data_IF_348254945521
#
_entry.id   IF_348254945521
#
_cell.length_a   1.000
_cell.length_b   1.000
_cell.length_c   1.000
_cell.angle_alpha   90.00
_cell.angle_beta   90.00
_cell.angle_gamma   90.00
#
_symmetry.space_group_name_H-M   'P 1'
#
loop_
_entity.id
_entity.type
_entity.pdbx_description
1 polymer ?
#
# COMPACT_ATOMS: atom_id res chain seq x y z
N UNK A 1 -15.34 -30.69 -54.96
CA UNK A 1 -14.54 -31.49 -53.96
C UNK A 1 -14.88 -30.53 -52.61
N UNK A 2 -15.66 -31.55 -51.28
CA UNK A 2 -15.29 -30.00 -50.37
C UNK A 2 -14.00 -31.20 -49.21
N UNK A 3 -13.34 -30.40 -48.73
CA UNK A 3 -13.73 -30.60 -47.19
C UNK A 3 -14.16 -29.66 -46.10
N UNK A 4 -15.49 -29.48 -45.39
CA UNK A 4 -15.64 -30.44 -44.63
C UNK A 4 -14.64 -30.49 -43.50
N UNK A 5 -14.53 -29.43 -42.25
CA UNK A 5 -15.10 -29.19 -40.80
C UNK A 5 -14.63 -27.66 -40.68
N UNK A 6 -16.00 -26.64 -40.35
CA UNK A 6 -16.42 -26.57 -39.28
C UNK A 6 -17.86 -26.05 -39.14
N UNK A 7 -18.69 -26.59 -39.09
CA UNK A 7 -20.05 -26.02 -38.69
C UNK A 7 -20.40 -26.62 -37.45
N UNK A 8 -20.95 -25.89 -36.72
CA UNK A 8 -21.51 -26.10 -35.09
C UNK A 8 -20.54 -25.25 -34.05
N UNK A 9 -20.19 -24.38 -33.71
CA UNK A 9 -19.99 -23.23 -32.67
C UNK A 9 -20.51 -22.17 -32.81
N UNK A 10 -21.14 -22.12 -33.65
CA UNK A 10 -22.05 -20.59 -33.84
C UNK A 10 -23.66 -20.76 -34.00
N UNK A 11 -23.96 -21.96 -33.38
CA UNK A 11 -25.79 -21.70 -33.25
C UNK A 11 -26.00 -20.87 -32.15
N UNK A 12 -26.90 -20.30 -32.14
CA UNK A 12 -26.57 -18.94 -30.56
C UNK A 12 -27.17 -19.49 -29.19
N UNK A 13 -25.63 -19.27 -28.57
CA UNK A 13 -26.03 -19.05 -27.01
C UNK A 13 -26.95 -18.34 -26.76
N UNK A 14 -28.60 -18.86 -26.87
CA UNK A 14 -29.65 -17.85 -26.15
C UNK A 14 -29.59 -18.61 -24.81
N UNK A 15 -28.94 -17.47 -23.57
CA UNK A 15 -28.96 -17.43 -22.25
C UNK A 15 -30.47 -16.93 -22.19
N UNK A 16 -31.17 -17.78 -22.00
CA UNK A 16 -32.53 -17.76 -21.39
C UNK A 16 -32.59 -17.63 -19.69
N UNK A 17 -32.06 -16.41 -19.31
CA UNK A 17 -32.10 -15.64 -18.11
C UNK A 17 -33.54 -16.05 -17.62
N UNK A 18 -33.92 -17.16 -16.80
CA UNK A 18 -35.43 -17.25 -16.56
C UNK A 18 -35.41 -16.73 -15.39
N UNK A 19 -36.34 -15.82 -15.19
CA UNK A 19 -36.29 -14.29 -14.31
C UNK A 19 -36.29 -13.09 -14.39
N UNK A 20 -37.57 -12.62 -13.72
CA UNK A 20 -37.64 -10.99 -13.99
C UNK A 20 -36.57 -10.38 -14.08
N UNK A 21 -35.66 -10.21 -14.84
CA UNK A 21 -34.33 -9.61 -15.10
C UNK A 21 -34.61 -8.15 -15.85
N UNK A 22 -34.97 -7.24 -14.59
CA UNK A 22 -34.88 -5.65 -14.87
C UNK A 22 -33.13 -5.26 -15.25
N UNK A 23 -32.62 -6.04 -16.18
CA UNK A 23 -31.43 -5.66 -16.59
C UNK A 23 -30.78 -6.47 -17.99
N UNK A 24 -31.43 -4.89 -18.80
CA UNK A 24 -31.19 -5.02 -20.50
C UNK A 24 -29.71 -5.02 -20.57
N UNK A 25 -28.67 -5.63 -21.20
CA UNK A 25 -27.86 -5.57 -21.82
C UNK A 25 -27.81 -4.60 -23.33
N UNK A 26 -27.31 -3.03 -22.58
CA UNK A 26 -27.79 -1.75 -23.58
C UNK A 26 -26.73 -2.14 -24.71
N UNK A 27 -25.16 -2.57 -25.10
CA UNK A 27 -24.45 -2.44 -25.56
C UNK A 27 -23.51 -3.82 -25.23
N UNK A 28 -22.78 -4.37 -25.95
CA UNK A 28 -21.58 -5.14 -26.00
C UNK A 28 -20.45 -4.54 -27.00
N UNK A 29 -18.98 -4.83 -26.41
CA UNK A 29 -18.53 -4.08 -27.36
C UNK A 29 -17.11 -5.46 -27.80
N UNK A 30 -16.83 -6.47 -28.40
CA UNK A 30 -16.36 -7.42 -28.59
C UNK A 30 -15.06 -6.93 -29.00
N UNK A 31 -14.00 -7.06 -28.69
CA UNK A 31 -12.74 -7.06 -28.19
C UNK A 31 -11.96 -7.83 -29.41
N UNK A 32 -11.31 -6.83 -30.28
CA UNK A 32 -10.54 -7.33 -31.70
C UNK A 32 -9.33 -7.02 -30.97
N UNK A 33 -8.74 -8.80 -31.29
CA UNK A 33 -7.11 -8.33 -30.50
C UNK A 33 -6.32 -7.90 -31.44
N UNK A 34 -6.37 -6.97 -32.44
CA UNK A 34 -5.20 -6.41 -33.36
C UNK A 34 -5.77 -4.76 -32.98
N UNK A 35 -6.47 -4.46 -32.00
CA UNK A 35 -7.05 -2.42 -32.47
C UNK A 35 -6.32 -2.22 -31.08
N UNK A 36 -5.02 -1.61 -31.10
CA UNK A 36 -4.49 -0.81 -30.24
C UNK A 36 -5.93 0.14 -29.90
N UNK A 37 -6.68 -0.15 -28.49
CA UNK A 37 -7.44 0.69 -28.10
C UNK A 37 -6.38 1.76 -27.22
N UNK A 38 -6.64 3.58 -26.78
CA UNK A 38 -5.79 4.18 -26.49
C UNK A 38 -6.00 3.87 -24.72
N UNK A 39 -6.58 2.60 -24.41
CA UNK A 39 -6.76 2.25 -23.23
C UNK A 39 -5.08 1.81 -22.93
N UNK A 40 -4.57 2.51 -22.35
CA UNK A 40 -2.70 2.84 -21.61
C UNK A 40 -2.55 1.36 -21.52
N UNK A 41 -1.51 0.89 -22.23
CA UNK A 41 -1.09 -0.43 -21.64
C UNK A 41 -0.81 -0.82 -19.99
N UNK A 42 -1.56 -1.51 -19.75
CA UNK A 42 -1.65 -1.51 -18.20
C UNK A 42 -0.83 -3.50 -18.53
N UNK A 43 0.29 -3.52 -17.80
CA UNK A 43 0.86 -4.63 -17.83
C UNK A 43 0.47 -4.58 -16.54
N UNK A 44 0.02 -6.24 -16.38
CA UNK A 44 0.66 -7.13 -14.68
C UNK A 44 1.19 -7.83 -15.05
N UNK A 45 2.37 -7.86 -14.09
CA UNK A 45 3.20 -9.25 -13.89
C UNK A 45 3.36 -9.97 -12.40
N UNK A 46 3.50 -10.92 -12.49
CA UNK A 46 4.03 -11.37 -11.07
C UNK A 46 5.36 -11.78 -10.81
N UNK A 47 5.68 -11.00 -9.31
CA UNK A 47 7.06 -11.29 -8.99
C UNK A 47 7.05 -12.09 -7.47
N UNK A 48 8.19 -13.25 -7.95
CA UNK A 48 8.04 -13.93 -6.63
C UNK A 48 9.55 -13.69 -6.32
N UNK A 49 9.68 -12.96 -4.45
CA UNK A 49 10.52 -12.90 -4.16
C UNK A 49 10.68 -14.00 -2.81
N UNK A 50 12.10 -13.71 -2.32
CA UNK A 50 11.94 -14.93 -1.73
C UNK A 50 11.19 -14.69 -0.01
N UNK A 51 10.38 -15.44 -0.03
CA UNK A 51 8.97 -15.15 1.17
C UNK A 51 7.74 -14.73 1.02
N UNK A 52 7.94 -13.79 -0.16
CA UNK A 52 6.87 -13.33 -0.94
C UNK A 52 6.34 -13.13 -2.53
N UNK A 53 4.75 -12.84 -2.61
CA UNK A 53 4.64 -12.81 -3.80
C UNK A 53 4.04 -11.58 -4.21
N UNK A 54 4.25 -10.52 -5.12
CA UNK A 54 3.95 -9.45 -5.23
C UNK A 54 3.68 -9.26 -6.64
N UNK A 55 2.27 -8.55 -6.85
CA UNK A 55 1.85 -8.13 -8.15
C UNK A 55 2.10 -6.27 -8.48
N UNK A 56 2.78 -6.67 -9.64
CA UNK A 56 3.05 -5.29 -10.38
C UNK A 56 2.40 -5.31 -11.47
N UNK A 57 1.61 -3.98 -11.20
CA UNK A 57 0.95 -3.44 -12.38
C UNK A 57 1.11 -2.05 -13.03
N UNK A 58 1.75 -1.52 -14.00
CA UNK A 58 2.70 -0.90 -14.74
C UNK A 58 1.42 -0.09 -15.48
N UNK A 59 1.02 1.26 -15.21
CA UNK A 59 0.33 1.89 -16.10
C UNK A 59 0.92 3.51 -16.68
N UNK A 60 0.87 3.64 -17.83
CA UNK A 60 1.41 4.56 -18.97
C UNK A 60 0.15 5.55 -18.35
N UNK A 61 0.28 7.09 -18.05
CA UNK A 61 -0.31 8.20 -17.91
C UNK A 61 0.05 8.71 -18.98
N UNK A 62 -0.72 9.37 -19.64
CA UNK A 62 -0.58 10.34 -20.43
C UNK A 62 -1.19 11.75 -19.87
N UNK A 63 0.14 12.25 -19.51
CA UNK A 63 0.19 13.90 -18.51
C UNK A 63 -0.59 14.66 -19.57
N UNK A 64 -1.74 14.66 -20.26
CA UNK A 64 -2.38 15.90 -21.25
C UNK A 64 -1.97 17.41 -20.36
N UNK A 65 -0.94 17.80 -20.74
CA UNK A 65 -0.73 19.22 -20.30
C UNK A 65 -1.56 20.28 -21.02
N UNK A 66 -2.56 20.84 -19.89
CA UNK A 66 -3.47 22.00 -20.40
C UNK A 66 -2.50 23.31 -21.28
N UNK A 67 -2.59 23.06 -22.21
CA UNK A 67 -2.01 24.26 -23.24
C UNK A 67 -2.84 25.70 -22.80
N UNK A 68 -1.96 26.16 -22.23
CA UNK A 68 -2.46 27.63 -21.75
C UNK A 68 -3.21 28.25 -23.43
N UNK A 69 -4.48 28.66 -23.43
CA UNK A 69 -4.66 29.46 -24.47
C UNK A 69 -4.00 31.22 -24.84
N UNK A 70 -2.67 30.60 -25.50
CA UNK A 70 -1.85 32.00 -25.27
C UNK A 70 -0.81 31.67 -26.21
N UNK A 71 -0.65 30.48 -27.38
CA UNK A 71 0.85 30.33 -28.38
C UNK A 71 0.06 29.95 -29.49
N UNK A 72 -1.08 30.46 -29.61
CA UNK A 72 -1.84 30.73 -30.90
C UNK A 72 -0.93 31.67 -31.66
N UNK A 73 -0.48 32.58 -31.42
CA UNK A 73 0.42 33.86 -32.24
C UNK A 73 1.71 33.15 -32.94
N UNK A 74 2.49 32.11 -32.45
CA UNK A 74 3.59 31.88 -32.72
C UNK A 74 4.43 31.72 -34.11
N UNK A 75 2.98 30.73 -35.18
CA UNK A 75 3.78 30.10 -36.17
C UNK A 75 4.90 29.56 -36.33
N UNK A 76 5.08 28.74 -34.82
CA UNK A 76 5.72 27.74 -35.08
C UNK A 76 5.44 26.08 -35.45
N UNK A 77 5.73 25.17 -36.34
CA UNK A 77 4.99 24.21 -36.57
C UNK A 77 5.80 23.58 -35.31
N UNK A 78 4.92 22.87 -34.17
CA UNK A 78 5.21 22.11 -33.61
C UNK A 78 5.32 20.89 -33.48
N UNK A 79 6.00 20.49 -33.87
CA UNK A 79 6.20 18.99 -34.25
C UNK A 79 6.68 18.07 -32.60
N UNK A 80 6.72 18.83 -31.64
CA UNK A 80 7.24 19.00 -30.25
C UNK A 80 6.28 19.14 -29.29
N UNK A 81 5.07 19.49 -29.63
CA UNK A 81 4.05 18.87 -27.96
C UNK A 81 4.45 17.84 -27.27
N UNK A 82 5.29 17.67 -26.81
CA UNK A 82 5.77 16.56 -26.16
C UNK A 82 4.43 16.43 -24.77
N UNK A 83 4.31 15.05 -24.90
CA UNK A 83 3.33 14.50 -24.46
C UNK A 83 4.44 13.22 -23.97
N UNK A 84 4.57 13.75 -22.53
CA UNK A 84 5.25 13.43 -21.29
C UNK A 84 4.23 11.85 -20.85
N UNK A 85 4.52 11.16 -21.20
CA UNK A 85 4.31 9.76 -20.92
C UNK A 85 4.48 9.25 -19.35
N UNK A 86 4.38 9.76 -18.56
CA UNK A 86 5.02 8.99 -16.60
C UNK A 86 4.14 7.67 -17.13
N UNK A 87 4.86 6.75 -16.29
CA UNK A 87 4.56 5.40 -15.95
C UNK A 87 4.16 5.58 -14.65
N UNK A 88 3.49 4.71 -14.24
CA UNK A 88 3.40 4.38 -12.73
C UNK A 88 3.39 3.50 -12.65
N UNK A 89 4.13 2.45 -11.40
CA UNK A 89 4.51 1.22 -11.33
C UNK A 89 3.77 1.06 -9.82
N UNK A 90 3.05 0.09 -9.82
CA UNK A 90 2.83 -0.26 -8.62
C UNK A 90 2.86 -1.39 -8.27
N UNK A 91 3.15 -1.77 -7.37
CA UNK A 91 3.29 -2.69 -6.99
C UNK A 91 3.16 -3.66 -5.26
N UNK A 92 2.22 -4.28 -5.27
CA UNK A 92 1.19 -4.57 -4.47
C UNK A 92 1.54 -6.30 -3.73
N UNK A 93 1.63 -6.38 -2.44
CA UNK A 93 1.92 -7.98 -1.80
C UNK A 93 1.07 -8.94 -2.13
N UNK A 94 0.87 -10.19 -2.35
CA UNK A 94 -0.07 -10.58 -2.32
C UNK A 94 -0.48 -11.79 -1.47
N UNK A 95 0.93 -11.94 -1.16
CA UNK A 95 0.84 -13.30 0.17
C UNK A 95 2.55 -12.63 0.40
N UNK A 96 2.88 -13.69 1.52
CA UNK A 96 4.47 -13.34 2.19
C UNK A 96 4.29 -13.85 3.74
N UNK A 97 5.64 -14.17 4.36
CA UNK A 97 5.62 -14.48 5.61
C UNK A 97 5.57 -12.48 6.34
N UNK A 98 5.17 -12.99 7.86
CA UNK A 98 4.85 -11.41 8.53
C UNK A 98 6.30 -11.17 8.50
N UNK A 99 7.19 -11.54 8.32
CA UNK A 99 8.20 -10.05 7.49
C UNK A 99 8.22 -9.69 6.90
N UNK A 100 8.16 -10.23 5.88
CA UNK A 100 7.67 -9.34 4.49
C UNK A 100 6.74 -8.66 4.12
N UNK A 101 4.94 -8.84 5.11
CA UNK A 101 4.38 -8.32 5.29
C UNK A 101 4.28 -7.02 5.79
N UNK A 102 4.97 -7.16 7.08
CA UNK A 102 5.05 -6.14 7.87
C UNK A 102 6.77 -4.82 7.22
N UNK A 103 7.51 -5.66 6.48
CA UNK A 103 7.99 -4.99 5.54
C UNK A 103 7.38 -4.40 4.31
N UNK A 104 7.19 -4.90 3.79
CA UNK A 104 5.86 -3.66 2.83
C UNK A 104 4.92 -2.67 3.09
N UNK A 105 4.73 -3.08 4.61
CA UNK A 105 4.22 -1.55 5.28
C UNK A 105 4.77 -0.33 5.27
N UNK A 106 5.89 -0.41 4.95
CA UNK A 106 6.86 0.57 5.60
C UNK A 106 7.45 0.77 3.71
N UNK A 107 7.36 -0.08 3.10
CA UNK A 107 7.64 0.17 1.22
C UNK A 107 6.05 0.61 0.78
N UNK A 108 5.13 0.54 1.24
CA UNK A 108 3.85 0.70 0.83
C UNK A 108 3.58 2.24 -0.24
N UNK A 109 3.87 2.78 0.20
CA UNK A 109 3.81 4.37 -0.03
C UNK A 109 5.24 4.64 -1.49
N UNK A 110 5.79 3.63 -1.28
CA UNK A 110 6.84 4.04 -2.33
C UNK A 110 6.63 3.34 -3.60
N UNK A 111 6.12 2.22 -3.41
CA UNK A 111 5.05 1.04 -4.19
C UNK A 111 3.91 1.58 -5.02
N UNK A 112 3.58 3.16 -4.40
CA UNK A 112 2.19 3.03 -5.09
C UNK A 112 0.89 2.21 -4.49
N UNK A 113 1.29 1.74 -3.34
CA UNK A 113 0.41 0.47 -2.60
C UNK A 113 -0.21 1.65 -1.17
N UNK A 114 -1.24 3.26 -1.99
CA UNK A 114 -1.69 3.55 -1.00
C UNK A 114 -2.51 3.26 0.13
N UNK A 115 -3.43 2.30 -0.13
CA UNK A 115 -4.50 1.73 0.90
C UNK A 115 -3.96 0.19 1.29
N UNK A 116 -2.70 0.56 1.31
CA UNK A 116 -2.04 -0.99 2.27
C UNK A 116 -1.99 -0.75 3.66
N UNK A 117 -1.56 0.67 4.14
CA UNK A 117 -1.54 0.89 5.61
C UNK A 117 -2.89 0.31 6.08
N UNK A 118 -3.72 1.42 5.29
CA UNK A 118 -5.54 1.14 5.83
C UNK A 118 -5.98 -0.60 6.05
N UNK A 119 -5.22 -0.95 5.08
CA UNK A 119 -6.15 -2.47 5.04
C UNK A 119 -5.58 -3.24 5.95
N UNK A 120 -4.22 -3.15 6.04
CA UNK A 120 -2.89 -4.32 7.28
C UNK A 120 -3.43 -3.72 8.55
N UNK A 121 -3.42 -2.52 8.66
CA UNK A 121 -4.12 -1.87 10.18
C UNK A 121 -5.18 -2.53 10.54
N UNK A 122 -6.19 -2.30 10.13
CA UNK A 122 -7.88 -3.25 9.65
C UNK A 122 -8.02 -4.30 10.19
N UNK A 123 -6.87 -5.18 9.84
CA UNK A 123 -7.00 -6.60 8.98
C UNK A 123 -5.84 -7.47 9.89
N UNK A 124 -4.72 -7.26 10.42
CA UNK A 124 -3.63 -8.20 11.23
C UNK A 124 -3.78 -8.83 12.04
N UNK A 125 -4.72 -8.24 12.76
CA UNK A 125 -5.22 -8.87 13.73
C UNK A 125 -5.86 -10.47 14.14
N UNK A 126 -6.32 -11.14 12.43
CA UNK A 126 -6.66 -12.43 12.03
C UNK A 126 -5.59 -13.31 12.19
N UNK A 127 -4.29 -12.75 11.52
CA UNK A 127 -3.02 -13.76 11.57
C UNK A 127 -2.28 -13.62 12.32
N UNK A 128 -2.37 -12.55 13.08
CA UNK A 128 -0.76 -12.22 13.87
C UNK A 128 -0.85 -11.22 15.19
N UNK A 129 -0.32 -11.34 15.92
CA UNK A 129 -0.31 -10.03 17.15
C UNK A 129 0.59 -8.70 17.45
N UNK A 130 0.00 -8.03 17.41
CA UNK A 130 0.19 -6.56 17.91
C UNK A 130 1.59 -6.47 17.80
N UNK A 131 2.05 -7.50 19.20
CA UNK A 131 3.18 -7.26 19.24
C UNK A 131 4.60 -7.77 18.86
N UNK A 132 4.24 -8.59 17.96
CA UNK A 132 5.10 -9.35 16.56
C UNK A 132 5.22 -8.23 15.73
N UNK A 133 4.21 -7.38 14.98
CA UNK A 133 3.96 -6.43 14.32
C UNK A 133 4.94 -5.96 14.49
N UNK A 134 4.73 -5.13 15.92
CA UNK A 134 5.34 -3.80 16.52
C UNK A 134 7.02 -4.72 16.39
N UNK A 135 7.52 -5.08 17.23
CA UNK A 135 8.78 -5.94 17.25
C UNK A 135 9.67 -5.87 15.31
N UNK A 136 9.14 -6.35 14.47
CA UNK A 136 9.36 -6.60 13.44
C UNK A 136 9.58 -5.04 12.87
N UNK A 137 8.44 -4.72 12.93
CA UNK A 137 8.61 -2.93 12.42
C UNK A 137 9.65 -2.51 13.04
N UNK A 138 9.87 -2.30 14.27
CA UNK A 138 10.78 -1.64 15.34
C UNK A 138 12.41 -2.13 14.84
N UNK A 139 12.11 -3.41 14.63
CA UNK A 139 13.57 -4.50 13.97
C UNK A 139 14.03 -3.91 12.81
N UNK A 140 12.90 -3.66 11.89
CA UNK A 140 13.61 -3.09 10.44
C UNK A 140 13.83 -1.90 10.28
N UNK A 141 13.08 -0.79 11.20
CA UNK A 141 13.74 0.36 11.38
C UNK A 141 15.24 0.81 11.60
N UNK A 142 15.10 -0.06 12.71
CA UNK A 142 16.69 -0.14 13.44
C UNK A 142 17.64 -0.78 12.27
N UNK A 143 17.57 -1.72 11.47
CA UNK A 143 18.46 -2.24 10.40
C UNK A 143 18.65 -1.20 9.63
N UNK A 144 17.60 -0.94 9.26
CA UNK A 144 17.47 0.43 7.67
C UNK A 144 18.65 1.41 8.43
N UNK A 145 18.29 2.36 9.66
CA UNK A 145 19.15 2.90 9.97
C UNK A 145 20.41 2.44 10.08
N UNK A 146 21.04 1.26 10.38
CA UNK A 146 22.63 0.93 10.39
C UNK A 146 23.02 0.53 9.06
N UNK A 147 22.18 0.36 8.06
CA UNK A 147 22.46 0.25 6.77
C UNK A 147 22.80 1.37 5.95
N UNK A 148 22.03 2.61 6.37
CA UNK A 148 22.63 4.00 5.99
C UNK A 148 23.31 4.26 6.36
N UNK A 149 23.57 4.19 7.94
CA UNK A 149 24.84 4.72 8.80
C UNK A 149 26.28 4.34 7.93
N UNK A 150 25.94 3.02 7.96
CA UNK A 150 27.31 2.49 7.00
C UNK A 150 27.66 2.87 5.49
N UNK A 151 26.50 3.36 4.73
CA UNK A 151 26.25 3.71 3.87
C UNK A 151 26.03 5.04 3.14
N UNK A 152 27.06 5.95 3.68
CA UNK A 152 26.91 7.49 3.71
C UNK A 152 26.81 7.50 2.41
N UNK A 153 26.12 7.83 0.96
CA UNK A 153 26.00 8.00 -0.13
C UNK A 153 24.35 8.67 -0.28
N UNK A 154 24.66 10.26 -0.84
CA UNK A 154 22.95 11.02 -0.80
C UNK A 154 21.85 10.14 -1.54
N UNK A 155 22.14 9.38 -2.09
CA UNK A 155 20.85 8.42 -2.55
C UNK A 155 19.77 7.84 -1.11
N UNK A 156 20.88 7.00 -0.46
CA UNK A 156 20.85 6.30 0.92
C UNK A 156 19.91 7.31 1.77
N UNK A 157 20.07 8.59 1.96
CA UNK A 157 19.56 9.52 2.86
C UNK A 157 18.17 9.95 2.54
N UNK A 158 18.32 9.95 1.13
CA UNK A 158 16.66 9.86 0.61
C UNK A 158 16.03 8.87 0.64
N UNK A 159 16.21 8.04 0.57
CA UNK A 159 15.61 6.49 1.34
C UNK A 159 15.35 6.83 2.59
N UNK A 160 16.15 7.04 3.33
CA UNK A 160 16.07 7.04 5.41
C UNK A 160 14.67 7.69 5.32
N UNK A 161 14.72 8.98 4.35
CA UNK A 161 13.18 10.38 4.95
C UNK A 161 12.21 9.62 3.81
N UNK A 162 12.13 8.93 3.14
CA UNK A 162 10.99 8.07 2.54
C UNK A 162 10.54 7.28 3.63
N UNK A 163 11.39 6.22 3.68
CA UNK A 163 11.17 5.06 4.70
C UNK A 163 10.14 5.84 6.34
N UNK A 164 11.37 6.79 6.77
CA UNK A 164 10.26 7.51 7.72
C UNK A 164 9.12 8.16 7.85
N UNK A 165 9.12 8.73 6.54
CA UNK A 165 7.96 9.19 6.01
C UNK A 165 6.57 8.48 6.53
N UNK A 166 7.10 6.97 5.63
CA UNK A 166 6.32 6.07 5.67
C UNK A 166 5.73 5.95 7.15
N UNK A 167 6.96 5.47 8.00
CA UNK A 167 6.88 4.99 9.56
C UNK A 167 6.36 5.77 10.28
N UNK A 168 6.28 7.08 9.97
CA UNK A 168 5.27 8.77 10.41
C UNK A 168 3.81 8.05 10.45
N UNK A 169 3.64 8.16 9.10
CA UNK A 169 2.53 7.66 8.66
C UNK A 169 1.69 6.68 9.27
N UNK A 170 2.33 5.32 9.36
CA UNK A 170 1.87 3.84 9.83
C UNK A 170 1.03 4.37 11.16
N UNK A 171 2.36 4.94 12.10
CA UNK A 171 2.76 4.92 13.72
C UNK A 171 1.20 6.21 13.69
N UNK A 172 1.29 7.44 13.07
CA UNK A 172 0.56 7.82 12.95
C UNK A 172 -1.01 7.38 12.89
N UNK A 173 -1.57 6.65 11.95
CA UNK A 173 -2.49 6.28 11.86
C UNK A 173 -3.08 4.99 12.96
N UNK A 174 -2.44 4.26 13.18
CA UNK A 174 -2.24 2.83 14.08
C UNK A 174 -2.53 3.52 15.34
N UNK A 175 -1.91 4.60 15.92
CA UNK A 175 -2.13 5.35 17.50
C UNK A 175 -3.49 6.07 17.74
N UNK A 176 -3.99 6.65 16.33
CA UNK A 176 -5.39 7.47 16.27
C UNK A 176 -6.20 6.46 15.83
N UNK A 177 -6.07 5.32 15.06
CA UNK A 177 -8.10 4.74 14.88
C UNK A 177 -7.59 3.63 15.75
N UNK A 178 -6.84 3.14 15.93
CA UNK A 178 -6.64 1.86 16.43
C UNK A 178 -5.62 1.83 17.75
N UNK A 179 -5.87 2.71 18.81
CA UNK A 179 -4.69 2.92 20.25
C UNK A 179 -5.33 1.77 21.11
N UNK A 180 -6.55 1.06 20.99
CA UNK A 180 -6.74 0.11 21.70
C UNK A 180 -6.03 -1.26 21.47
N UNK A 181 -5.28 -1.11 20.32
CA UNK A 181 -4.00 -2.61 19.71
C UNK A 181 -3.28 -2.50 21.05
N UNK A 182 -2.28 -1.23 21.93
CA UNK A 182 -1.43 -1.46 22.26
C UNK A 182 -2.15 -1.72 24.13
N UNK A 183 -3.10 -1.85 24.30
CA UNK A 183 -3.64 -2.32 25.28
C UNK A 183 -3.19 -3.33 25.77
N UNK A 184 -2.42 -4.05 26.94
CA UNK A 184 -2.06 -5.21 27.49
C UNK A 184 -0.40 -5.44 26.65
N UNK A 185 -0.14 -4.79 26.03
CA UNK A 185 1.22 -5.34 25.48
C UNK A 185 2.04 -5.17 26.49
N UNK A 186 3.20 -6.25 26.26
CA UNK A 186 4.15 -6.17 27.00
C UNK A 186 5.14 -4.72 27.86
N UNK A 187 5.48 -4.66 28.71
CA UNK A 187 5.79 -2.84 29.22
C UNK A 187 7.10 -2.47 28.71
N UNK A 188 7.78 -3.71 28.44
CA UNK A 188 9.35 -3.81 27.70
C UNK A 188 9.07 -2.74 26.11
N UNK A 189 7.98 -3.80 25.58
CA UNK A 189 7.68 -3.24 23.86
C UNK A 189 7.07 -1.97 24.21
N UNK A 190 6.21 -1.71 24.69
CA UNK A 190 5.53 -0.06 24.53
C UNK A 190 6.59 0.51 25.07
N UNK A 191 7.79 0.52 26.08
CA UNK A 191 9.00 1.22 26.08
C UNK A 191 10.06 1.46 25.49
N UNK A 192 9.98 0.44 24.48
CA UNK A 192 10.70 0.57 23.33
C UNK A 192 9.91 1.13 21.82
N UNK A 193 8.82 1.69 21.84
CA UNK A 193 8.34 1.98 21.02
C UNK A 193 8.13 3.53 21.52
N UNK A 194 7.95 3.84 22.98
CA UNK A 194 7.87 5.40 22.94
C UNK A 194 9.60 5.59 22.84
N UNK A 195 10.80 5.06 23.50
CA UNK A 195 12.06 5.23 23.27
C UNK A 195 12.33 5.52 21.74
N UNK A 196 11.99 4.92 20.84
CA UNK A 196 12.22 5.18 19.38
C UNK A 196 11.35 6.40 18.64
N UNK A 197 10.11 6.10 19.05
CA UNK A 197 9.44 7.67 19.01
C UNK A 197 9.88 9.02 19.39
N UNK A 198 10.30 9.14 20.61
CA UNK A 198 11.17 10.16 21.37
C UNK A 198 12.18 10.51 20.90
N UNK A 199 13.00 9.47 20.07
CA UNK A 199 14.20 9.59 19.28
C UNK A 199 14.22 10.36 18.42
N UNK A 200 12.51 9.58 17.35
CA UNK A 200 12.81 10.30 15.94
C UNK A 200 11.94 10.92 15.58
N UNK A 201 11.15 11.33 16.50
CA UNK A 201 9.86 12.55 15.86
C UNK A 201 10.04 13.61 17.73
N UNK A 202 10.33 13.78 18.06
CA UNK A 202 11.04 14.78 19.01
C UNK A 202 9.64 15.49 19.31
N UNK A 203 8.85 16.09 20.36
CA UNK A 203 7.85 17.50 20.53
C UNK A 203 7.04 17.03 19.18
N UNK A 204 6.52 16.06 18.45
CA UNK A 204 5.45 16.10 17.73
C UNK A 204 4.11 15.17 18.33
N UNK A 205 3.14 15.13 18.05
CA UNK A 205 1.79 14.37 18.36
C UNK A 205 2.27 12.88 18.35
N UNK A 206 2.56 12.03 17.53
CA UNK A 206 3.08 11.11 17.96
C UNK A 206 3.66 10.72 19.08
N UNK A 207 4.29 11.52 20.06
CA UNK A 207 5.23 11.89 20.84
C UNK A 207 4.21 11.75 22.11
N UNK A 208 3.00 12.69 21.43
CA UNK A 208 2.24 12.94 22.90
C UNK A 208 1.34 11.87 23.30
N UNK A 209 1.04 11.34 21.43
CA UNK A 209 0.23 10.00 22.36
C UNK A 209 0.66 8.88 22.78
N UNK A 210 2.36 8.27 22.51
CA UNK A 210 2.39 7.51 23.00
C UNK A 210 3.02 7.84 24.40
N UNK A 211 3.23 8.79 24.86
CA UNK A 211 3.17 9.05 26.51
C UNK A 211 2.05 9.18 27.02
N UNK A 212 0.86 9.35 26.86
CA UNK A 212 -0.60 8.80 26.81
C UNK A 212 -0.93 7.48 26.91
N UNK A 213 -0.69 7.01 26.23
CA UNK A 213 -0.49 5.44 25.94
C UNK A 213 0.19 4.77 27.07
N UNK A 214 1.12 5.11 27.71
CA UNK A 214 2.33 4.75 28.61
C UNK A 214 1.30 4.81 29.93
N UNK A 215 0.72 6.23 30.27
CA UNK A 215 0.36 6.42 31.22
C UNK A 215 -1.28 5.84 31.44
N UNK A 216 -1.61 4.93 30.61
CA UNK A 216 -3.27 4.77 30.81
C UNK A 216 -2.69 2.88 30.84
N UNK A 217 -1.77 2.71 30.28
CA UNK A 217 -1.31 0.98 31.04
C UNK A 217 -0.64 0.79 32.10
N UNK A 218 -0.08 2.01 32.71
CA UNK A 218 0.33 1.91 33.99
C UNK A 218 -1.14 2.05 35.16
N UNK A 219 -1.92 2.98 34.58
CA UNK A 219 -3.13 3.07 35.45
C UNK A 219 -3.84 1.66 35.40
N UNK A 220 -3.91 1.03 34.30
CA UNK A 220 -4.44 -0.58 33.85
C UNK A 220 -3.60 -1.27 35.04
N UNK A 221 -2.60 -1.33 34.99
CA UNK A 221 -1.81 -2.49 35.87
C UNK A 221 -1.25 -2.25 37.62
N UNK A 222 -2.30 -1.02 37.85
CA UNK A 222 -2.13 0.07 39.27
C UNK A 222 -3.56 -0.64 39.68
N UNK A 223 -4.53 -1.11 39.28
CA UNK A 223 -6.13 -1.13 39.02
C UNK A 223 -6.41 -3.04 39.70
N UNK A 224 -5.56 -3.85 38.95
CA UNK A 224 -5.83 -5.19 39.16
C UNK A 224 -5.64 -5.32 40.78
N UNK A 225 -4.36 -4.45 41.96
CA UNK A 225 -4.35 -5.28 42.69
C UNK A 225 -4.79 -4.54 44.23
N UNK A 226 -6.13 -4.66 43.48
CA UNK A 226 -7.05 -4.11 44.84
C UNK A 226 -8.05 -5.19 44.98
N UNK A 227 -7.78 -6.51 45.39
CA UNK A 227 -8.24 -7.43 45.78
C UNK A 227 -8.81 -7.02 47.58
N UNK A 228 -10.11 -6.76 47.53
CA UNK A 228 -10.93 -6.55 48.96
C UNK A 228 -10.89 -8.16 49.74
N UNK A 229 -9.91 -8.00 50.75
CA UNK A 229 -9.76 -8.85 51.85
C UNK A 229 -10.87 -9.00 52.75
N UNK A 230 -12.06 -9.62 52.23
CA UNK A 230 -13.30 -9.99 53.41
C UNK A 230 -12.76 -11.08 54.41
#
# INVERSE_FOLDING_TARGET
MLPRTVRHILDGVKLELSGEANVILSSYKARDPDVNSPLSPQCLSEETVDGAVYSVTQRQVQLQQAASKGQQWLGMENDLVGTTCETVKIRSIKVGTLEKIVQHLLEALDCGDSSYISVFLATYRAFTTTQEVLELLLDRLDHLKQEIGENTDCCSLNDWDRFRHTASSVFSTWLEQYSEDFHGLDQGCLKRLALYIKQEWRGSELERRVDDLLLQNEKLAGSDCKVPAS
#
